data_IF_416943507437
#
_entry.id   IF_416943507437
#
_cell.length_a   1.000
_cell.length_b   1.000
_cell.length_c   1.000
_cell.angle_alpha   90.00
_cell.angle_beta   90.00
_cell.angle_gamma   90.00
#
_symmetry.space_group_name_H-M   'P 1'
#
loop_
_entity.id
_entity.type
_entity.pdbx_description
1 polymer ?
#
# COMPACT_ATOMS: atom_id res chain seq x y z
N UNK A 1 6.70 -2.83 -21.09
CA UNK A 1 5.38 -1.81 -21.04
C UNK A 1 4.24 -2.24 -21.88
N UNK A 2 3.30 -2.74 -21.40
CA UNK A 2 2.40 -2.91 -21.83
C UNK A 2 1.60 -2.01 -23.09
N UNK A 3 0.90 -2.33 -24.00
CA UNK A 3 -0.12 -1.41 -24.22
C UNK A 3 -1.47 -1.15 -23.49
N UNK A 4 -1.99 0.23 -23.91
CA UNK A 4 -3.09 0.31 -23.49
C UNK A 4 -4.22 -0.83 -23.33
N UNK A 5 -5.23 -1.04 -22.45
CA UNK A 5 -5.72 -2.11 -22.05
C UNK A 5 -5.43 -3.68 -22.47
N UNK A 6 -4.32 -3.54 -22.18
CA UNK A 6 -3.18 -5.74 -21.87
C UNK A 6 -3.52 -5.72 -20.54
N UNK A 7 -4.19 -4.89 -19.79
CA UNK A 7 -4.79 -5.71 -18.53
C UNK A 7 -3.32 -5.38 -17.45
N UNK A 8 -2.50 -4.67 -17.39
CA UNK A 8 -1.68 -4.33 -16.40
C UNK A 8 -1.99 -3.68 -15.03
N UNK A 9 -3.08 -2.75 -14.99
CA UNK A 9 -3.68 -2.38 -13.84
C UNK A 9 -4.80 -3.50 -12.69
N UNK A 10 -5.02 -4.35 -14.62
CA UNK A 10 -5.96 -5.40 -13.39
C UNK A 10 -5.48 -6.55 -13.08
N UNK A 11 -3.82 -7.14 -13.30
CA UNK A 11 -2.93 -7.87 -13.22
C UNK A 11 -2.75 -7.21 -11.60
N UNK A 12 -2.17 -5.84 -11.53
CA UNK A 12 -1.80 -5.49 -10.38
C UNK A 12 -3.09 -5.48 -9.30
N UNK A 13 -3.90 -5.19 -9.73
CA UNK A 13 -5.64 -5.33 -8.74
C UNK A 13 -5.44 -6.95 -8.22
N UNK A 14 -5.30 -8.11 -9.19
CA UNK A 14 -5.31 -9.35 -9.09
C UNK A 14 -4.21 -9.68 -8.04
N UNK A 15 -2.81 -9.57 -8.11
CA UNK A 15 -1.86 -9.35 -7.19
C UNK A 15 -2.35 -9.13 -5.82
N UNK A 16 -2.44 -7.75 -5.74
CA UNK A 16 -2.85 -6.76 -4.07
C UNK A 16 -4.58 -7.32 -3.46
N UNK A 17 -5.32 -8.57 -4.26
CA UNK A 17 -5.98 -9.12 -3.59
C UNK A 17 -7.61 -7.88 -3.80
N UNK A 18 -7.56 -6.94 -4.61
CA UNK A 18 -8.62 -5.75 -4.31
C UNK A 18 -9.81 -6.31 -5.93
N UNK A 19 -9.25 -7.09 -6.85
CA UNK A 19 -10.10 -7.52 -7.64
C UNK A 19 -10.88 -8.38 -7.12
N UNK A 20 -12.31 -8.33 -7.07
CA UNK A 20 -13.60 -9.09 -6.73
C UNK A 20 -14.28 -10.06 -7.48
N UNK A 21 -14.32 -10.00 -8.36
CA UNK A 21 -14.78 -10.59 -10.04
C UNK A 21 -14.40 -10.99 -10.72
N UNK A 22 -14.46 -12.16 -11.73
CA UNK A 22 -13.77 -12.73 -12.69
C UNK A 22 -13.53 -13.76 -12.42
N UNK A 23 -12.81 -14.72 -13.65
CA UNK A 23 -11.75 -15.84 -13.15
C UNK A 23 -10.93 -15.88 -13.24
N UNK A 24 -9.79 -16.01 -11.96
CA UNK A 24 -8.59 -16.35 -11.58
C UNK A 24 -8.42 -17.18 -11.22
N UNK A 25 -6.75 -17.71 -12.00
CA UNK A 25 -6.52 -18.97 -11.71
C UNK A 25 -4.69 -18.81 -12.09
N UNK A 26 -4.38 -19.42 -10.77
CA UNK A 26 -2.67 -19.73 -10.42
C UNK A 26 -2.78 -19.75 -8.46
N UNK A 27 -1.28 -19.70 -8.74
CA UNK A 27 -0.49 -19.52 -7.59
C UNK A 27 0.17 -18.01 -7.34
N UNK A 28 -0.30 -17.38 -6.04
CA UNK A 28 0.69 -15.87 -6.03
C UNK A 28 1.77 -16.16 -4.05
N UNK A 29 2.85 -16.46 -4.82
CA UNK A 29 3.66 -16.81 -3.79
C UNK A 29 4.68 -15.58 -2.66
N UNK A 30 4.23 -15.33 -1.59
CA UNK A 30 5.10 -14.51 -1.05
C UNK A 30 6.33 -15.04 0.13
N UNK A 31 7.93 -14.96 -0.77
CA UNK A 31 8.66 -15.44 -0.02
C UNK A 31 8.96 -16.91 0.00
N UNK A 32 7.84 -17.76 -1.33
CA UNK A 32 7.82 -19.04 -1.55
C UNK A 32 6.84 -19.61 -0.42
N UNK A 33 5.74 -18.51 0.15
CA UNK A 33 4.47 -19.44 0.77
C UNK A 33 3.28 -18.76 -0.06
N UNK A 34 2.23 -19.33 0.23
CA UNK A 34 0.92 -18.54 -0.57
C UNK A 34 0.36 -17.81 -0.03
N UNK A 35 0.13 -16.33 -0.72
CA UNK A 35 0.01 -15.18 -0.20
C UNK A 35 -1.03 -14.91 0.09
N UNK A 36 -1.49 -15.05 1.66
CA UNK A 36 -2.86 -15.16 2.06
C UNK A 36 -3.34 -13.42 1.70
N UNK A 37 -4.76 -12.92 1.65
CA UNK A 37 -5.30 -12.05 2.06
C UNK A 37 -4.19 -11.06 3.05
N UNK A 38 -3.97 -11.26 3.91
CA UNK A 38 -4.12 -11.02 5.02
C UNK A 38 -2.44 -10.57 5.04
N UNK A 39 -1.39 -11.78 4.32
CA UNK A 39 0.14 -11.33 4.07
C UNK A 39 0.06 -10.55 3.11
N UNK A 40 -0.55 -10.55 2.16
CA UNK A 40 -0.23 -9.52 1.26
C UNK A 40 -0.79 -8.09 2.27
N UNK A 41 -1.98 -8.12 2.67
CA UNK A 41 -2.16 -6.46 3.27
C UNK A 41 -1.47 -6.14 4.14
N UNK A 42 -0.41 -6.92 4.88
CA UNK A 42 0.41 -6.47 5.96
C UNK A 42 1.84 -6.23 5.44
N UNK A 43 2.37 -7.19 4.43
CA UNK A 43 3.63 -7.21 3.62
C UNK A 43 3.98 -6.13 2.68
N UNK A 44 2.71 -5.48 2.14
CA UNK A 44 2.91 -4.82 0.77
C UNK A 44 2.73 -3.49 0.94
N UNK A 45 3.03 -2.85 0.52
CA UNK A 45 1.90 -1.25 -0.16
C UNK A 45 1.49 -0.63 -1.59
N UNK A 46 0.12 -0.63 -1.28
CA UNK A 46 -0.63 -0.83 -3.26
C UNK A 46 -1.17 1.08 -3.15
N UNK A 47 0.00 1.41 -4.32
CA UNK A 47 -0.24 2.72 -4.81
C UNK A 47 -1.53 2.72 -5.83
N UNK A 48 -2.28 3.55 -5.39
CA UNK A 48 -3.39 3.53 -6.73
C UNK A 48 -2.81 4.83 -7.83
N UNK A 49 -3.65 4.20 -8.61
CA UNK A 49 -3.68 5.53 -9.73
C UNK A 49 -4.16 6.84 -9.76
N UNK A 50 -4.81 6.95 -8.72
CA UNK A 50 -5.26 8.42 -8.52
C UNK A 50 -5.39 8.15 -6.71
N UNK A 51 -4.48 9.29 -6.57
CA UNK A 51 -4.05 9.27 -4.85
C UNK A 51 -5.28 9.79 -4.24
N UNK A 52 -5.40 9.45 -3.17
CA UNK A 52 -6.44 9.73 -1.95
C UNK A 52 -5.86 10.20 -0.75
N UNK A 53 -6.01 11.53 -0.61
CA UNK A 53 -5.42 12.00 0.62
C UNK A 53 -6.71 12.90 1.46
N UNK A 54 -6.91 13.79 2.51
CA UNK A 54 -7.94 14.57 2.66
C UNK A 54 -7.05 16.22 2.47
N UNK A 55 -8.01 16.80 1.69
CA UNK A 55 -7.61 18.10 1.52
C UNK A 55 -7.21 19.10 1.93
N UNK A 56 -7.93 18.53 3.73
CA UNK A 56 -7.54 19.64 4.90
C UNK A 56 -6.20 19.33 5.28
N UNK A 57 -5.59 18.09 5.26
CA UNK A 57 -4.32 18.40 5.47
C UNK A 57 -2.90 17.72 4.94
N UNK A 58 -2.01 18.82 5.67
CA UNK A 58 -0.87 19.09 4.78
C UNK A 58 0.10 17.53 5.25
N UNK A 59 0.87 17.54 3.95
CA UNK A 59 2.01 16.78 3.64
C UNK A 59 2.17 15.88 5.02
N UNK A 60 3.14 16.59 6.30
CA UNK A 60 3.63 16.58 7.11
C UNK A 60 2.36 15.82 7.80
N UNK A 61 1.18 16.29 8.47
CA UNK A 61 0.16 15.36 8.96
C UNK A 61 -0.44 14.06 8.36
N UNK A 62 -0.49 14.28 6.94
CA UNK A 62 -0.95 12.96 6.61
C UNK A 62 -0.08 12.05 6.36
N UNK A 63 1.23 11.82 6.43
CA UNK A 63 2.72 11.06 6.76
C UNK A 63 2.89 10.83 8.36
N UNK A 64 2.47 12.02 9.14
CA UNK A 64 2.79 11.24 10.42
C UNK A 64 1.75 10.54 10.74
N UNK A 65 0.31 10.89 10.50
CA UNK A 65 -1.02 9.91 10.56
C UNK A 65 -0.62 8.46 10.41
N UNK A 66 -0.34 8.59 9.35
CA UNK A 66 0.06 7.19 8.50
C UNK A 66 0.89 6.45 9.66
N UNK A 67 2.11 7.01 9.69
CA UNK A 67 3.48 6.66 10.82
C UNK A 67 2.72 5.77 11.70
N UNK A 68 1.78 6.76 12.92
CA UNK A 68 1.31 6.38 14.10
C UNK A 68 0.15 5.02 13.76
N UNK A 69 -0.14 5.01 12.76
CA UNK A 69 -1.21 3.74 12.17
C UNK A 69 -0.73 2.39 11.69
N UNK A 70 0.30 2.90 10.87
CA UNK A 70 0.92 1.63 10.22
C UNK A 70 2.50 0.97 10.93
N UNK A 71 2.87 1.48 11.61
CA UNK A 71 4.19 1.76 12.34
C UNK A 71 3.55 0.49 13.43
N UNK A 72 4.74 -0.20 13.98
CA UNK A 72 4.26 -1.35 15.42
C UNK A 72 4.63 -0.06 16.45
N UNK A 73 3.81 -0.78 17.88
CA UNK A 73 3.75 0.22 18.91
C UNK A 73 5.25 -0.12 19.65
N UNK A 74 5.91 -0.85 19.39
CA UNK A 74 7.52 -0.84 19.49
C UNK A 74 8.16 0.79 19.21
N UNK A 75 7.94 0.94 17.74
CA UNK A 75 8.74 1.95 17.57
C UNK A 75 8.08 3.29 17.78
N UNK A 76 9.30 4.32 18.37
CA UNK A 76 8.97 5.06 19.40
C UNK A 76 8.37 6.23 18.80
N UNK A 77 7.49 6.95 19.56
CA UNK A 77 6.67 8.19 18.69
C UNK A 77 7.24 9.32 18.39
N UNK A 78 8.87 9.75 19.17
CA UNK A 78 9.77 10.39 18.24
C UNK A 78 9.84 9.85 16.96
N UNK A 79 10.16 9.03 16.49
CA UNK A 79 10.57 8.49 15.16
C UNK A 79 9.45 8.43 14.29
N UNK A 80 7.89 7.91 15.07
CA UNK A 80 6.76 8.30 13.81
C UNK A 80 6.10 9.75 13.77
N UNK A 81 6.55 10.78 14.46
CA UNK A 81 6.85 12.05 14.49
C UNK A 81 7.69 12.63 13.17
N UNK A 82 8.77 11.87 13.25
CA UNK A 82 9.43 12.19 12.57
C UNK A 82 9.61 11.32 11.14
N UNK A 83 8.49 10.86 11.02
CA UNK A 83 8.28 10.57 9.24
C UNK A 83 8.06 11.68 8.55
N UNK A 84 8.07 12.78 8.33
CA UNK A 84 8.01 13.46 7.34
C UNK A 84 9.03 14.76 7.16
N UNK A 85 10.23 14.35 8.51
CA UNK A 85 11.43 15.25 8.54
C UNK A 85 11.70 15.93 7.15
N UNK A 86 11.81 14.78 5.99
CA UNK A 86 12.77 14.84 4.70
C UNK A 86 11.95 16.25 4.20
N UNK A 87 10.35 16.38 4.28
CA UNK A 87 9.62 17.04 4.02
C UNK A 87 9.47 18.81 4.32
N UNK A 88 10.28 19.07 5.40
CA UNK A 88 10.34 20.50 6.29
C UNK A 88 10.67 21.68 5.87
N UNK A 89 10.71 21.41 4.18
CA UNK A 89 10.96 22.83 3.62
C UNK A 89 10.03 22.96 2.74
#
# INVERSE_FOLDING_TARGET
MGSSGAGKTTLMDVIAGRKTGGTIRGQILLNGHPATDLAIRRSTGYCEQMDIHSESATIREALTFSAFLRQGADVPDSYKSSAAAPWSR
#
